data_IF_387304770427
#
_entry.id   IF_387304770427
#
_cell.length_a   1.000
_cell.length_b   1.000
_cell.length_c   1.000
_cell.angle_alpha   90.00
_cell.angle_beta   90.00
_cell.angle_gamma   90.00
#
_symmetry.space_group_name_H-M   'P 1'
#
loop_
_entity.id
_entity.type
_entity.pdbx_description
1 polymer ?
#
# COMPACT_ATOMS: atom_id res chain seq x y z
N UNK A 1 8.28 -34.08 -2.79
CA UNK A 1 7.97 -32.57 -2.67
C UNK A 1 6.50 -32.23 -2.13
N UNK A 2 6.54 -31.97 -0.93
CA UNK A 2 5.13 -31.32 -0.36
C UNK A 2 4.66 -29.88 -1.11
N UNK A 3 3.54 -30.42 -1.73
CA UNK A 3 3.01 -29.28 -2.60
C UNK A 3 2.32 -28.55 -2.25
N UNK A 4 2.61 -27.19 -1.46
CA UNK A 4 2.55 -26.23 -0.42
C UNK A 4 1.40 -25.48 -1.30
N UNK A 5 0.45 -26.03 -0.64
CA UNK A 5 -1.04 -25.05 -1.86
C UNK A 5 -0.93 -24.08 -0.95
N UNK A 6 -0.71 -22.63 -2.00
CA UNK A 6 -0.61 -21.38 -1.06
C UNK A 6 -1.52 -20.61 -1.41
N UNK A 7 -2.48 -21.33 -1.80
CA UNK A 7 -3.89 -20.38 -1.35
C UNK A 7 -4.84 -20.49 -0.12
N UNK A 8 -4.19 -21.59 1.03
CA UNK A 8 -4.73 -21.47 1.70
C UNK A 8 -4.48 -20.94 3.09
N UNK A 9 -3.31 -20.17 2.93
CA UNK A 9 -3.20 -19.14 3.90
C UNK A 9 -3.80 -18.13 3.70
N UNK A 10 -4.44 -17.44 4.70
CA UNK A 10 -4.87 -16.10 4.42
C UNK A 10 -3.78 -14.95 4.56
N UNK A 11 -2.97 -15.22 3.46
CA UNK A 11 -2.54 -13.49 3.06
C UNK A 11 -2.97 -12.59 3.99
N UNK A 12 -2.52 -12.22 4.97
CA UNK A 12 -3.07 -11.37 5.57
C UNK A 12 -2.64 -9.70 4.86
N UNK A 13 -3.47 -9.17 3.83
CA UNK A 13 -2.39 -8.17 3.40
C UNK A 13 -2.13 -7.08 4.35
N UNK A 14 -1.17 -6.99 4.34
CA UNK A 14 -0.48 -6.40 5.27
C UNK A 14 -1.16 -4.23 4.84
N UNK A 15 -1.16 -4.28 3.19
CA UNK A 15 -1.73 -3.03 3.05
C UNK A 15 -2.86 -2.90 1.72
N UNK A 16 -3.48 -2.17 1.55
CA UNK A 16 -4.63 -1.86 0.68
C UNK A 16 -4.20 -0.73 -0.42
N UNK A 17 -4.72 -0.48 -1.80
CA UNK A 17 -4.54 0.13 -2.52
C UNK A 17 -5.03 1.39 -1.88
N UNK A 18 -5.67 1.64 -1.48
CA UNK A 18 -6.14 3.17 -0.39
C UNK A 18 -5.41 3.33 0.26
N UNK A 19 -4.76 2.58 0.84
CA UNK A 19 -3.72 3.25 1.97
C UNK A 19 -2.34 3.52 1.35
N UNK A 20 -2.36 3.45 -0.12
CA UNK A 20 -1.37 3.76 -0.52
C UNK A 20 -1.24 5.35 -0.59
N UNK A 21 -1.85 5.95 -0.90
CA UNK A 21 -2.05 7.04 -1.33
C UNK A 21 -2.11 8.00 0.33
N UNK A 22 -2.21 7.46 1.65
CA UNK A 22 -2.25 8.30 2.57
C UNK A 22 -1.51 7.75 3.23
N UNK A 23 -0.76 6.83 3.25
CA UNK A 23 1.10 6.96 3.57
C UNK A 23 1.62 7.80 2.61
N UNK A 24 1.85 8.13 1.35
CA UNK A 24 2.39 9.04 0.77
C UNK A 24 2.23 10.66 1.59
N UNK A 25 1.07 11.07 1.88
CA UNK A 25 0.73 11.82 2.15
C UNK A 25 0.83 12.14 3.61
N UNK A 26 0.87 11.35 4.40
CA UNK A 26 1.26 11.58 5.46
C UNK A 26 3.05 11.78 5.53
N UNK A 27 3.70 11.79 5.10
CA UNK A 27 5.16 12.12 4.59
C UNK A 27 5.29 13.52 3.44
N UNK A 28 4.28 13.96 3.22
CA UNK A 28 3.75 15.22 2.45
C UNK A 28 4.92 14.98 1.15
N UNK A 29 4.62 13.72 0.75
CA UNK A 29 5.31 13.43 -0.81
C UNK A 29 4.45 13.39 -1.92
N UNK A 30 4.99 13.95 -3.17
CA UNK A 30 4.51 13.44 -4.35
C UNK A 30 4.15 12.30 -5.21
N UNK A 31 3.67 11.58 -5.91
CA UNK A 31 3.58 10.18 -6.60
C UNK A 31 4.73 9.98 -7.14
N UNK A 32 5.59 11.04 -7.52
CA UNK A 32 7.56 10.87 -8.01
C UNK A 32 8.10 10.42 -6.97
N UNK A 33 8.44 11.33 -5.89
CA UNK A 33 9.15 11.14 -5.05
C UNK A 33 8.81 9.70 -4.26
N UNK A 34 7.43 9.43 -3.75
CA UNK A 34 7.20 8.01 -3.11
C UNK A 34 7.33 7.09 -3.89
N UNK A 35 7.38 7.30 -5.32
CA UNK A 35 7.39 6.11 -6.31
C UNK A 35 8.98 5.69 -6.48
N UNK A 36 9.61 6.96 -6.14
CA UNK A 36 11.14 6.74 -6.01
C UNK A 36 12.01 6.28 -5.13
N UNK A 37 11.36 6.25 -3.68
CA UNK A 37 11.38 5.40 -2.69
C UNK A 37 11.06 4.29 -2.75
N UNK A 38 10.03 3.88 -3.19
CA UNK A 38 9.21 2.55 -3.56
C UNK A 38 9.76 1.85 -4.58
N UNK A 39 10.71 2.11 -5.46
CA UNK A 39 11.70 1.76 -7.23
C UNK A 39 10.06 1.01 -7.98
N UNK A 40 8.88 2.58 -7.81
CA UNK A 40 7.75 1.99 -8.88
C UNK A 40 8.12 3.54 -9.67
N UNK A 41 8.03 3.31 -10.79
CA UNK A 41 7.34 4.26 -12.02
C UNK A 41 5.90 5.18 -11.00
N UNK A 42 5.90 6.51 -11.49
CA UNK A 42 5.23 7.25 -11.39
C UNK A 42 3.60 7.27 -11.73
N UNK A 43 3.58 6.78 -13.10
CA UNK A 43 2.53 6.29 -13.41
C UNK A 43 1.64 5.34 -13.12
N UNK A 44 2.54 4.23 -12.69
CA UNK A 44 2.63 2.75 -11.85
C UNK A 44 1.59 3.14 -10.59
N UNK A 45 2.49 3.84 -9.72
CA UNK A 45 1.67 4.18 -8.88
C UNK A 45 0.35 5.02 -8.63
N UNK A 46 0.33 5.75 -9.62
CA UNK A 46 -1.00 6.26 -9.76
C UNK A 46 -2.20 5.97 -10.11
N UNK A 47 -1.81 4.20 -10.81
CA UNK A 47 -2.99 3.68 -10.99
C UNK A 47 -2.86 2.51 -10.04
N UNK A 48 -1.99 2.44 -9.22
CA UNK A 48 -2.19 1.50 -7.94
C UNK A 48 -3.41 2.83 -7.10
N UNK A 49 -3.00 4.01 -6.52
CA UNK A 49 -3.85 4.13 -5.39
C UNK A 49 -5.18 4.50 -6.24
N UNK A 50 -5.71 4.65 -7.67
CA UNK A 50 -6.48 4.53 -7.76
C UNK A 50 -7.69 3.25 -8.15
N UNK A 51 -6.68 2.76 -7.87
CA UNK A 51 -7.04 1.20 -8.40
C UNK A 51 -7.48 0.71 -9.04
N UNK A 52 -7.09 1.20 -10.82
CA UNK A 52 -7.04 0.62 -11.88
C UNK A 52 -6.16 -0.52 -12.27
N UNK A 53 -4.83 -0.23 -11.07
CA UNK A 53 -3.96 -1.31 -11.21
C UNK A 53 -3.87 -2.20 -10.04
N UNK A 54 -4.31 -3.56 -9.76
CA UNK A 54 -4.37 -4.21 -8.57
C UNK A 54 -2.74 -4.21 -8.01
N UNK A 55 -3.36 -4.04 -6.44
CA UNK A 55 -1.97 -4.43 -5.64
C UNK A 55 -1.46 -5.65 -5.79
N UNK A 56 -0.83 -6.64 -6.60
CA UNK A 56 -0.13 -7.69 -6.57
C UNK A 56 0.94 -7.44 -5.20
N UNK A 57 1.06 -9.14 -5.40
CA UNK A 57 2.37 -9.22 -4.07
C UNK A 57 3.64 -8.62 -4.52
N UNK A 58 3.87 -8.69 -5.80
CA UNK A 58 5.23 -7.65 -6.34
C UNK A 58 5.19 -6.51 -5.56
N UNK A 59 3.97 -5.44 -6.48
CA UNK A 59 4.04 -3.90 -5.58
C UNK A 59 3.41 -4.08 -4.25
N UNK A 60 2.67 -4.91 -3.54
CA UNK A 60 2.70 -4.81 -2.09
C UNK A 60 4.53 -4.66 -1.65
N UNK A 61 5.04 -5.68 -1.98
CA UNK A 61 6.45 -6.02 -1.33
C UNK A 61 7.08 -4.33 -1.42
N UNK A 62 7.60 -3.93 -2.65
CA UNK A 62 7.53 -2.93 -3.32
C UNK A 62 7.33 -1.56 -1.73
N UNK A 63 6.06 -1.36 -2.36
CA UNK A 63 5.33 -0.50 -1.29
C UNK A 63 5.74 -0.54 0.59
N UNK A 64 5.63 -1.49 0.93
CA UNK A 64 6.55 -2.15 2.27
C UNK A 64 7.93 -1.56 2.12
N UNK A 65 8.64 -2.28 1.53
CA UNK A 65 9.74 -1.63 1.17
C UNK A 65 10.02 -0.01 1.62
N UNK A 66 9.11 0.60 0.60
CA UNK A 66 9.50 2.12 0.50
C UNK A 66 9.21 2.64 2.08
N UNK A 67 7.78 2.07 2.50
CA UNK A 67 7.41 2.43 3.83
C UNK A 67 8.65 2.28 5.03
N UNK A 68 9.34 1.31 4.86
CA UNK A 68 10.45 0.93 5.88
C UNK A 68 11.63 1.91 6.03
N UNK A 69 11.88 2.11 4.24
CA UNK A 69 12.53 3.59 4.28
C UNK A 69 12.27 4.60 4.84
N UNK A 70 10.98 4.98 4.62
CA UNK A 70 10.24 6.18 5.79
C UNK A 70 10.00 6.05 6.85
N UNK A 71 10.81 4.66 7.59
CA UNK A 71 10.55 4.96 8.99
C UNK A 71 8.99 4.71 9.48
N UNK A 72 8.31 4.43 8.13
CA UNK A 72 6.77 4.34 8.85
C UNK A 72 6.42 2.92 9.89
N UNK A 73 5.92 3.31 10.89
CA UNK A 73 5.99 2.49 12.09
C UNK A 73 4.97 1.70 11.51
N UNK A 74 4.64 0.14 12.23
CA UNK A 74 3.80 -0.63 12.05
C UNK A 74 2.15 -0.05 12.77
N UNK A 75 2.26 0.89 14.15
CA UNK A 75 1.34 1.96 14.71
C UNK A 75 0.72 3.22 13.41
N UNK A 76 1.74 3.81 12.49
CA UNK A 76 1.31 4.32 11.54
C UNK A 76 0.31 3.10 10.37
N UNK A 77 0.89 2.27 10.03
CA UNK A 77 0.17 1.77 9.31
C UNK A 77 -1.23 1.55 9.59
N UNK A 78 -1.21 0.42 11.07
CA UNK A 78 -2.63 0.29 11.33
C UNK A 78 -3.56 1.86 11.56
N UNK A 79 -3.31 2.79 11.85
CA UNK A 79 -3.55 4.15 12.14
C UNK A 79 -4.17 4.83 10.87
N UNK A 80 -3.19 4.17 9.30
CA UNK A 80 -4.06 5.06 8.44
C UNK A 80 -4.89 3.98 7.63
N UNK A 81 -4.75 2.50 8.10
CA UNK A 81 -5.89 1.06 7.88
C UNK A 81 -7.17 1.88 8.55
N UNK A 82 -7.37 2.53 9.39
CA UNK A 82 -8.55 3.02 10.70
C UNK A 82 -8.94 3.87 9.71
N UNK A 83 -8.04 5.19 8.85
CA UNK A 83 -8.54 6.27 8.42
C UNK A 83 -9.33 5.78 7.28
N UNK A 84 -8.50 4.59 6.48
CA UNK A 84 -8.78 4.62 5.35
C UNK A 84 -10.66 3.93 5.31
N UNK A 85 -11.04 3.03 6.24
CA UNK A 85 -12.17 2.20 6.61
C UNK A 85 -12.87 3.24 7.27
N UNK A 86 -12.86 4.54 7.79
CA UNK A 86 -13.51 5.51 8.38
C UNK A 86 -14.53 6.33 7.12
N UNK A 87 -13.71 6.21 6.08
CA UNK A 87 -13.55 7.32 5.31
C UNK A 87 -14.59 6.08 4.20
N UNK A 88 -14.19 5.09 4.24
CA UNK A 88 -15.32 4.25 3.03
C UNK A 88 -16.61 4.39 3.70
N UNK A 89 -16.82 3.80 5.27
CA UNK A 89 -17.73 3.60 5.49
C UNK A 89 -18.72 4.69 5.15
N UNK A 90 -17.99 6.35 5.23
CA UNK A 90 -18.84 7.62 4.59
C UNK A 90 -19.05 8.04 3.01
N UNK A 91 -18.80 6.63 2.47
CA UNK A 91 -19.01 6.59 0.96
C UNK A 91 -17.72 7.60 0.11
N UNK A 92 -16.48 7.78 1.12
CA UNK A 92 -15.75 8.54 0.36
C UNK A 92 -14.19 7.80 0.26
N UNK A 93 -14.01 8.07 -1.16
CA UNK A 93 -12.90 7.04 -1.71
C UNK A 93 -11.49 8.27 -1.78
#
# INVERSE_FOLDING_TARGET
MIGVNTDSLPHERKITYQMIKYLRLCRNMTQTQFGGVCKVDQGVLAKLERGDLPLSPHYETKILEGCKALNISELELVSVKRIVELKQNRGIN
#
